data_IF_727390318700
#
_entry.id   IF_727390318700
#
_cell.length_a   1.000
_cell.length_b   1.000
_cell.length_c   1.000
_cell.angle_alpha   90.00
_cell.angle_beta   90.00
_cell.angle_gamma   90.00
#
_symmetry.space_group_name_H-M   'P 1'
#
loop_
_entity.id
_entity.type
_entity.pdbx_description
1 polymer ?
#
# COMPACT_ATOMS: atom_id res chain seq x y z
N UNK A 1 -7.50 16.64 9.74
CA UNK A 1 -6.12 16.45 10.36
C UNK A 1 -5.43 14.59 9.90
N UNK A 2 -4.99 14.81 9.05
CA UNK A 2 -4.15 13.72 8.14
C UNK A 2 -3.99 12.85 9.77
N UNK A 3 -4.40 11.67 9.66
CA UNK A 3 -4.41 10.66 11.11
C UNK A 3 -3.03 9.75 10.77
N UNK A 4 -2.89 9.29 9.82
CA UNK A 4 -1.69 7.98 9.09
C UNK A 4 -1.21 7.94 7.95
N UNK A 5 -0.31 7.80 7.84
CA UNK A 5 0.17 8.01 6.10
C UNK A 5 0.57 6.35 6.33
N UNK A 6 -0.16 6.10 4.49
CA UNK A 6 0.20 4.32 4.43
C UNK A 6 1.22 4.86 2.94
N UNK A 7 2.70 4.09 3.12
CA UNK A 7 3.79 4.32 1.85
C UNK A 7 3.52 2.55 1.32
N UNK A 8 2.78 2.64 0.21
CA UNK A 8 3.00 1.06 -0.44
C UNK A 8 4.36 1.27 -1.61
N UNK A 9 4.74 0.22 -1.73
CA UNK A 9 6.15 0.41 -2.70
C UNK A 9 6.01 -1.02 -3.78
N UNK A 10 6.11 -0.73 -4.95
CA UNK A 10 6.01 -1.87 -5.94
C UNK A 10 7.28 -1.63 -6.94
N UNK A 11 7.67 -3.01 -7.14
CA UNK A 11 9.09 -3.16 -8.43
C UNK A 11 8.96 -3.98 -8.94
N UNK A 12 9.28 -3.70 -10.66
CA UNK A 12 8.92 -4.62 -11.74
C UNK A 12 10.63 -4.66 -12.00
N UNK A 13 10.40 -5.60 -12.98
CA UNK A 13 12.18 -5.68 -13.66
C UNK A 13 11.80 -4.68 -15.08
N UNK A 14 13.17 -4.35 -15.06
CA UNK A 14 13.05 -3.29 -16.40
C UNK A 14 13.63 -3.77 -17.24
N UNK A 15 13.92 -3.35 -18.80
CA UNK A 15 14.82 -3.81 -19.58
C UNK A 15 16.57 -3.55 -19.74
N UNK A 16 16.71 -3.48 -18.64
CA UNK A 16 18.34 -3.68 -18.40
C UNK A 16 18.82 -4.93 -17.72
N UNK A 17 20.10 -4.82 -17.44
CA UNK A 17 20.70 -5.53 -16.42
C UNK A 17 21.54 -5.24 -15.57
N UNK A 18 20.89 -5.38 -13.90
CA UNK A 18 19.64 -5.37 -13.34
C UNK A 18 19.06 -4.11 -13.26
N UNK A 19 18.41 -2.88 -14.24
CA UNK A 19 17.96 -1.76 -13.66
C UNK A 19 16.19 -2.33 -13.61
N UNK A 20 15.81 -1.85 -11.96
CA UNK A 20 14.59 -1.81 -11.81
C UNK A 20 13.57 -1.03 -11.96
N UNK A 21 12.23 -0.78 -12.12
CA UNK A 21 11.08 0.03 -12.35
C UNK A 21 10.88 0.42 -10.63
N UNK A 22 10.55 1.34 -10.32
CA UNK A 22 10.08 1.14 -8.63
C UNK A 22 8.78 2.54 -8.72
N UNK A 23 7.62 1.89 -8.41
CA UNK A 23 6.84 3.02 -7.88
C UNK A 23 6.47 3.12 -6.70
N UNK A 24 6.73 4.32 -5.61
CA UNK A 24 6.09 4.48 -4.52
C UNK A 24 4.72 5.33 -4.31
N UNK A 25 3.75 4.98 -3.49
CA UNK A 25 2.72 5.59 -3.48
C UNK A 25 2.44 6.06 -2.02
N UNK A 26 2.16 7.01 -1.57
CA UNK A 26 1.94 7.54 -0.03
C UNK A 26 0.02 8.40 0.38
N UNK A 27 -0.54 7.65 0.75
CA UNK A 27 -1.79 8.06 0.97
C UNK A 27 -2.15 7.97 2.77
N UNK A 28 -2.77 9.34 2.83
CA UNK A 28 -3.45 9.90 3.85
C UNK A 28 -4.07 9.45 4.56
N UNK A 29 -4.48 8.83 5.33
CA UNK A 29 -5.93 8.28 5.95
C UNK A 29 -6.19 9.31 7.05
N UNK A 30 -7.53 9.73 6.65
CA UNK A 30 -7.88 11.16 7.50
C UNK A 30 -8.34 9.86 9.08
N UNK A 31 -8.83 10.51 10.26
CA UNK A 31 -9.37 10.63 11.34
C UNK A 31 -10.77 9.60 11.37
N UNK A 32 -11.00 8.18 11.56
CA UNK A 32 -12.58 7.70 11.56
C UNK A 32 -13.09 8.39 12.22
N UNK A 33 -13.59 9.55 12.25
CA UNK A 33 -13.98 10.16 13.73
C UNK A 33 -15.66 10.63 13.05
N UNK A 34 -16.68 10.10 12.09
CA UNK A 34 -18.10 10.26 11.67
C UNK A 34 -18.68 9.54 10.98
N UNK A 35 -19.89 9.30 10.78
CA UNK A 35 -20.46 8.28 10.41
C UNK A 35 -20.13 7.70 8.90
N UNK A 36 -19.14 8.37 8.20
CA UNK A 36 -18.88 8.35 6.91
C UNK A 36 -17.72 7.38 6.94
N UNK A 37 -17.00 6.83 8.03
CA UNK A 37 -15.77 6.04 7.83
C UNK A 37 -14.26 6.63 7.05
N UNK A 38 -13.46 5.97 7.55
CA UNK A 38 -12.23 6.63 6.95
C UNK A 38 -12.06 6.83 5.50
N UNK A 39 -11.51 8.13 4.94
CA UNK A 39 -11.13 8.51 3.80
C UNK A 39 -10.25 8.89 3.51
N UNK A 40 -9.29 8.50 1.89
CA UNK A 40 -7.85 8.26 1.43
C UNK A 40 -7.45 9.52 0.71
N UNK A 41 -6.70 10.07 0.70
CA UNK A 41 -5.95 10.92 -0.09
C UNK A 41 -4.61 10.81 -0.76
N UNK A 42 -4.12 10.58 -1.61
CA UNK A 42 -3.01 10.58 -2.44
C UNK A 42 -2.36 12.20 -2.28
N UNK A 43 -1.08 11.38 -1.36
CA UNK A 43 -0.15 12.81 -1.09
C UNK A 43 0.69 12.88 -2.09
N UNK A 44 1.46 11.71 -2.43
CA UNK A 44 2.36 11.74 -3.75
C UNK A 44 2.77 10.30 -4.15
N UNK A 45 3.03 10.09 -5.15
CA UNK A 45 3.11 8.97 -5.61
C UNK A 45 4.90 9.48 -7.01
N UNK A 46 5.36 8.87 -6.84
CA UNK A 46 6.50 8.55 -7.68
C UNK A 46 7.21 7.45 -8.54
N UNK A 47 7.53 7.41 -9.49
CA UNK A 47 8.06 6.32 -10.70
C UNK A 47 9.39 6.60 -10.30
N UNK A 48 10.26 5.70 -10.47
CA UNK A 48 11.99 5.65 -10.18
C UNK A 48 12.05 4.90 -11.47
N UNK A 49 12.71 4.94 -12.67
CA UNK A 49 13.54 3.73 -13.60
C UNK A 49 14.76 4.06 -13.11
N UNK A 50 15.48 2.68 -14.06
CA UNK A 50 16.71 2.32 -14.01
C UNK A 50 17.72 2.56 -12.26
N UNK A 51 16.62 2.00 -11.34
CA UNK A 51 17.29 2.06 -10.30
C UNK A 51 18.12 0.27 -9.54
N UNK A 52 19.65 0.70 -9.67
CA UNK A 52 20.59 -0.46 -9.38
C UNK A 52 20.32 -0.81 -8.29
N UNK A 53 20.39 -0.04 -6.74
CA UNK A 53 20.80 -0.60 -5.91
C UNK A 53 19.31 -0.17 -5.02
N UNK A 54 19.54 -1.44 -4.20
CA UNK A 54 18.57 -1.26 -3.14
C UNK A 54 18.71 -0.24 -1.84
N UNK A 55 19.86 -0.40 -1.49
CA UNK A 55 20.31 0.65 -0.45
C UNK A 55 19.99 1.69 -0.63
N UNK A 56 20.13 2.48 -2.01
CA UNK A 56 19.96 3.40 -2.32
C UNK A 56 18.32 4.21 -2.27
N UNK A 57 17.54 3.44 -2.91
CA UNK A 57 16.29 3.01 -2.19
C UNK A 57 15.96 3.09 -1.01
N UNK A 58 16.19 2.07 -0.63
CA UNK A 58 15.77 2.45 1.10
C UNK A 58 16.10 3.24 1.87
N UNK A 59 17.49 4.18 1.65
CA UNK A 59 18.05 5.15 2.19
C UNK A 59 17.31 6.47 1.76
N UNK A 60 16.59 6.28 0.62
CA UNK A 60 15.58 7.28 0.28
C UNK A 60 14.11 7.44 0.60
N UNK A 61 13.55 6.10 1.08
CA UNK A 61 12.46 5.77 1.43
C UNK A 61 11.96 6.49 2.95
N UNK A 62 13.57 5.63 3.67
CA UNK A 62 14.33 6.29 5.41
C UNK A 62 13.73 8.29 4.99
N UNK A 63 14.42 8.28 4.48
CA UNK A 63 14.75 9.63 4.35
C UNK A 63 13.22 10.79 4.57
N UNK A 64 12.29 10.15 3.34
CA UNK A 64 11.18 10.39 3.07
C UNK A 64 10.20 10.09 4.02
N UNK A 65 10.28 9.45 5.29
CA UNK A 65 9.42 8.71 6.23
C UNK A 65 10.11 9.28 7.43
N UNK A 66 11.48 9.76 7.40
CA UNK A 66 11.49 10.91 8.65
C UNK A 66 11.29 12.11 8.51
N UNK A 67 10.34 12.60 7.25
CA UNK A 67 10.24 13.48 6.98
C UNK A 67 9.01 14.51 7.95
N UNK A 68 8.49 15.36 8.23
CA UNK A 68 6.87 16.35 9.03
C UNK A 68 6.47 16.34 7.82
N UNK A 69 5.50 15.61 7.58
CA UNK A 69 4.52 15.23 8.42
C UNK A 69 4.30 13.38 8.84
N UNK A 70 5.51 12.87 8.06
CA UNK A 70 5.60 11.44 8.14
C UNK A 70 5.96 10.68 9.35
N UNK A 71 7.04 11.22 9.70
CA UNK A 71 7.65 10.65 10.95
C UNK A 71 6.90 10.44 11.95
N UNK A 72 7.20 9.51 12.26
CA UNK A 72 6.40 8.28 13.41
C UNK A 72 4.84 8.18 13.07
N UNK A 73 4.25 8.35 12.38
CA UNK A 73 2.63 8.09 11.75
C UNK A 73 2.92 7.27 9.95
N UNK A 74 4.14 7.10 9.60
CA UNK A 74 3.84 5.79 8.35
C UNK A 74 4.14 4.41 8.67
N UNK A 75 2.89 3.68 8.31
CA UNK A 75 3.10 2.30 7.75
C UNK A 75 3.77 2.39 6.43
N UNK A 76 4.48 1.00 6.45
CA UNK A 76 5.22 0.60 4.91
C UNK A 76 4.84 -0.62 4.56
N UNK A 77 4.39 -0.70 3.20
CA UNK A 77 4.16 -2.34 2.52
C UNK A 77 5.07 -1.84 1.45
N UNK A 78 5.55 -3.07 1.33
CA UNK A 78 6.61 -3.54 0.15
C UNK A 78 6.18 -4.81 -0.51
N UNK A 79 6.12 -4.78 -1.87
CA UNK A 79 6.02 -6.01 -3.00
C UNK A 79 7.27 -6.80 -2.91
N UNK A 80 7.44 -7.63 -2.16
CA UNK A 80 8.36 -8.48 -2.92
C UNK A 80 8.25 -10.14 -3.19
N UNK A 81 7.43 -9.49 -4.42
CA UNK A 81 6.94 -10.46 -5.56
C UNK A 81 8.41 -10.99 -6.77
N UNK A 82 9.07 -10.26 -6.27
CA UNK A 82 10.49 -10.17 -7.00
C UNK A 82 11.90 -10.21 -5.58
N UNK A 83 12.90 -10.82 -6.66
CA UNK A 83 14.27 -10.74 -5.86
C UNK A 83 14.78 -9.27 -5.27
N UNK A 84 14.12 -8.82 -6.67
CA UNK A 84 14.92 -7.23 -5.88
C UNK A 84 13.55 -6.51 -4.64
N UNK A 85 12.50 -6.91 -4.88
CA UNK A 85 11.60 -6.18 -3.10
C UNK A 85 12.02 -6.78 -2.30
N UNK A 86 12.65 -8.37 -1.74
CA UNK A 86 12.69 -9.25 -0.91
C UNK A 86 14.07 -8.37 -0.09
N UNK A 87 15.21 -8.16 -1.71
CA UNK A 87 15.95 -7.25 -1.10
C UNK A 87 15.89 -5.95 -0.61
N UNK A 88 14.56 -5.22 -0.98
CA UNK A 88 14.57 -4.03 -0.49
C UNK A 88 13.91 -3.63 0.89
N UNK A 89 12.87 -5.10 1.23
CA UNK A 89 12.70 -5.68 2.70
C UNK A 89 13.68 -5.24 3.37
N UNK A 90 14.43 -6.69 3.42
CA UNK A 90 15.80 -6.49 3.73
C UNK A 90 16.50 -5.60 4.49
N UNK A 91 17.08 -4.89 3.31
CA UNK A 91 17.59 -3.08 3.47
C UNK A 91 16.91 -2.31 4.24
N UNK A 92 15.56 -2.51 4.50
CA UNK A 92 14.92 -1.44 5.39
C UNK A 92 14.80 -1.80 6.84
N UNK A 93 14.59 -3.51 6.92
CA UNK A 93 15.04 -3.84 8.25
C UNK A 93 16.39 -3.15 8.71
N UNK A 94 17.36 -4.13 7.92
CA UNK A 94 18.30 -3.80 7.99
C UNK A 94 18.88 -2.01 8.84
N UNK A 95 17.85 -0.87 8.35
CA UNK A 95 17.70 0.77 8.78
C UNK A 95 17.09 1.03 10.04
N UNK A 96 16.22 -0.38 10.72
CA UNK A 96 15.41 -0.09 12.03
C UNK A 96 14.17 0.33 11.49
N UNK A 97 13.32 0.37 10.21
CA UNK A 97 12.19 0.10 9.60
C UNK A 97 11.32 -0.93 9.65
N UNK A 98 10.40 -1.27 9.92
CA UNK A 98 9.20 -2.06 10.10
C UNK A 98 8.48 -2.24 8.77
N UNK A 99 8.75 -3.07 8.08
CA UNK A 99 7.77 -3.06 6.41
C UNK A 99 6.85 -4.28 7.00
N UNK A 100 6.05 -3.56 6.36
CA UNK A 100 5.26 -5.12 6.17
C UNK A 100 5.17 -6.02 4.57
N UNK A 101 6.20 -6.80 4.48
CA UNK A 101 6.18 -7.71 3.54
C UNK A 101 5.33 -8.59 2.74
N UNK A 102 4.33 -8.15 1.43
CA UNK A 102 4.09 -8.21 1.39
C UNK A 102 3.69 -9.30 -0.30
N UNK A 103 3.28 -10.55 -0.63
CA UNK A 103 3.53 -11.05 -2.11
C UNK A 103 2.28 -11.69 -2.26
N UNK A 104 2.14 -10.86 -3.58
CA UNK A 104 1.14 -10.90 -4.54
C UNK A 104 0.44 -11.98 -5.37
N UNK A 105 -0.89 -12.52 -5.16
CA UNK A 105 -1.47 -14.13 -5.59
C UNK A 105 -2.26 -13.86 -6.64
N UNK A 106 -2.12 -14.72 -7.80
CA UNK A 106 -3.04 -14.11 -9.06
C UNK A 106 -4.81 -13.99 -8.44
N UNK A 107 -4.96 -14.79 -7.52
CA UNK A 107 -6.17 -14.80 -7.17
C UNK A 107 -6.77 -14.13 -5.85
N UNK A 108 -8.01 -14.31 -5.41
CA UNK A 108 -8.36 -13.65 -4.14
C UNK A 108 -8.19 -14.38 -2.53
N UNK A 109 -8.03 -13.70 -1.45
CA UNK A 109 -8.09 -13.49 -0.15
C UNK A 109 -6.92 -13.11 0.08
N UNK A 110 -6.57 -12.96 2.21
CA UNK A 110 -5.46 -12.76 2.40
C UNK A 110 -5.04 -13.85 3.26
N UNK A 111 -3.78 -14.29 3.14
CA UNK A 111 -3.02 -15.37 3.97
C UNK A 111 -2.11 -14.23 4.75
N UNK A 112 -2.01 -15.03 6.25
CA UNK A 112 -1.09 -14.61 6.75
C UNK A 112 0.43 -15.23 6.41
N UNK A 113 1.64 -14.92 6.20
CA UNK A 113 2.90 -15.65 5.58
C UNK A 113 3.06 -16.80 6.45
N UNK A 114 3.53 -17.62 6.36
CA UNK A 114 3.92 -19.00 6.62
C UNK A 114 4.39 -18.59 8.78
N UNK A 115 4.54 -19.76 9.25
CA UNK A 115 4.81 -19.15 10.72
C UNK A 115 6.08 -18.32 10.97
N UNK A 116 7.16 -19.13 10.20
CA UNK A 116 8.08 -18.22 10.32
C UNK A 116 8.41 -17.14 9.45
N UNK A 117 7.64 -16.52 8.99
CA UNK A 117 7.49 -15.41 7.51
C UNK A 117 6.81 -14.28 8.48
N UNK A 118 7.59 -12.86 8.20
CA UNK A 118 6.89 -12.00 8.88
C UNK A 118 6.37 -10.77 7.52
N UNK A 119 5.17 -11.50 6.84
CA UNK A 119 4.90 -11.12 5.85
C UNK A 119 3.27 -11.58 5.29
N UNK A 120 2.57 -11.05 4.55
CA UNK A 120 1.42 -11.20 4.11
C UNK A 120 1.02 -11.60 2.78
N UNK A 121 0.44 -12.75 2.35
CA UNK A 121 -0.32 -12.94 1.25
C UNK A 121 -1.40 -12.01 1.02
N UNK A 122 -1.37 -11.58 -0.65
CA UNK A 122 -2.34 -11.06 -0.62
C UNK A 122 -2.79 -10.69 -1.89
N UNK A 123 -4.09 -11.68 -2.28
CA UNK A 123 -4.88 -11.57 -3.98
C UNK A 123 -4.46 -9.96 -4.40
N UNK A 124 -4.23 -10.30 -5.56
CA UNK A 124 -3.68 -8.47 -6.42
C UNK A 124 -5.23 -8.48 -6.79
N UNK A 125 -5.99 -9.00 -7.00
CA UNK A 125 -7.69 -8.69 -7.66
C UNK A 125 -8.22 -7.70 -6.46
N UNK A 126 -7.96 -8.78 -5.22
CA UNK A 126 -8.51 -7.94 -3.79
C UNK A 126 -7.64 -6.73 -3.07
N UNK A 127 -6.41 -6.35 -3.63
CA UNK A 127 -5.91 -5.48 -3.63
C UNK A 127 -6.36 -4.06 -4.28
N UNK A 128 -6.20 -4.57 -5.68
CA UNK A 128 -6.86 -3.67 -6.72
C UNK A 128 -8.33 -3.07 -6.43
N UNK A 129 -9.47 -4.38 -6.29
CA UNK A 129 -10.53 -3.94 -5.96
C UNK A 129 -10.78 -3.28 -4.70
N UNK A 130 -9.93 -2.91 -4.04
CA UNK A 130 -10.41 -2.58 -2.65
C UNK A 130 -9.86 -0.52 -2.96
N UNK A 131 -9.19 -0.52 -3.71
CA UNK A 131 -8.70 0.73 -4.07
C UNK A 131 -9.77 1.50 -4.97
N UNK A 132 -10.47 0.23 -5.84
CA UNK A 132 -11.47 0.43 -7.02
C UNK A 132 -12.86 1.38 -6.09
N UNK A 133 -13.13 -0.25 -4.67
CA UNK A 133 -14.64 0.42 -4.27
C UNK A 133 -14.24 1.59 -3.55
N UNK A 134 -13.19 1.91 -2.65
CA UNK A 134 -12.96 3.34 -2.41
C UNK A 134 -13.23 4.64 -3.04
N UNK A 135 -12.99 4.31 -4.44
CA UNK A 135 -12.86 5.01 -5.40
C UNK A 135 -14.26 5.49 -5.74
N UNK A 136 -15.28 4.38 -5.97
CA UNK A 136 -16.91 4.43 -6.20
C UNK A 136 -17.45 4.56 -5.34
N UNK A 137 -17.25 4.67 -3.70
CA UNK A 137 -17.36 5.18 -2.76
C UNK A 137 -17.03 6.72 -2.14
N UNK A 138 -16.14 7.03 -2.96
CA UNK A 138 -15.63 8.52 -3.20
C UNK A 138 -15.14 8.79 -1.72
N UNK A 139 -14.50 7.54 -1.33
CA UNK A 139 -13.36 7.69 -0.12
C UNK A 139 -11.74 7.88 -0.13
N UNK A 140 -11.66 8.08 -1.60
CA UNK A 140 -9.75 7.72 -1.93
C UNK A 140 -10.51 9.39 -2.93
N UNK A 141 -9.52 10.53 -2.87
CA UNK A 141 -9.20 11.61 -3.29
C UNK A 141 -7.71 11.11 -4.02
N UNK A 142 -7.61 11.24 -5.54
CA UNK A 142 -5.85 10.80 -6.06
C UNK A 142 -5.92 12.40 -6.71
N UNK A 143 -5.89 13.27 -5.71
CA UNK A 143 -5.80 14.98 -6.04
C UNK A 143 -4.10 14.83 -5.78
N UNK A 144 -3.37 14.63 -7.19
CA UNK A 144 -2.22 14.71 -7.59
C UNK A 144 -1.79 15.55 -9.35
N UNK A 145 -2.65 16.39 -9.89
CA UNK A 145 -2.28 16.93 -10.77
C UNK A 145 -0.90 17.50 -11.80
N UNK A 146 -0.08 16.98 -10.89
CA UNK A 146 1.13 17.66 -10.97
C UNK A 146 2.17 16.62 -11.82
N UNK A 147 1.82 15.22 -11.52
CA UNK A 147 2.56 14.43 -11.97
C UNK A 147 2.07 13.54 -13.34
N UNK A 148 2.56 12.64 -14.65
CA UNK A 148 2.26 11.73 -14.97
C UNK A 148 1.56 10.53 -14.52
N UNK A 149 2.54 10.02 -13.17
CA UNK A 149 2.08 9.06 -12.73
C UNK A 149 1.12 8.99 -11.74
N UNK A 150 0.62 10.11 -11.22
CA UNK A 150 -0.82 10.67 -10.65
C UNK A 150 -2.14 10.57 -11.55
N UNK A 151 -1.28 10.82 -12.92
CA UNK A 151 -2.62 10.87 -13.59
C UNK A 151 -3.36 9.67 -14.94
N UNK A 152 -1.91 8.97 -14.65
CA UNK A 152 -1.70 7.00 -15.41
C UNK A 152 -2.60 6.35 -13.30
N UNK A 153 -2.50 6.85 -12.78
CA UNK A 153 -3.17 6.18 -11.61
C UNK A 153 -4.43 6.57 -11.52
N UNK A 154 -5.41 7.77 -11.43
CA UNK A 154 -6.44 8.02 -11.47
C UNK A 154 -6.97 7.44 -12.77
N UNK A 155 -6.68 7.71 -13.97
CA UNK A 155 -7.72 6.78 -14.93
C UNK A 155 -7.73 5.39 -14.78
N UNK A 156 -6.06 4.76 -14.56
CA UNK A 156 -6.39 3.32 -13.87
C UNK A 156 -7.21 2.87 -13.31
N UNK A 157 -7.42 3.90 -12.04
CA UNK A 157 -8.39 3.40 -11.24
C UNK A 157 -9.79 3.72 -11.22
N UNK A 158 -9.89 4.84 -11.77
CA UNK A 158 -11.52 4.80 -12.51
C UNK A 158 -12.10 3.95 -13.64
N UNK A 159 -10.94 3.33 -14.61
CA UNK A 159 -11.04 2.12 -15.02
C UNK A 159 -11.53 0.97 -14.57
N UNK A 160 -10.74 0.49 -13.55
CA UNK A 160 -11.03 -0.58 -12.33
C UNK A 160 -12.62 -0.28 -11.63
N UNK A 161 -13.09 1.09 -11.34
CA UNK A 161 -14.31 1.07 -10.82
C UNK A 161 -15.36 0.65 -11.89
N UNK A 162 -15.03 1.46 -13.18
CA UNK A 162 -16.08 0.90 -13.97
C UNK A 162 -16.39 -0.53 -14.46
N UNK A 163 -15.53 -1.25 -14.55
CA UNK A 163 -15.30 -2.71 -14.78
C UNK A 163 -16.24 -3.60 -13.63
N UNK A 164 -15.79 -3.21 -12.18
CA UNK A 164 -16.95 -3.01 -11.46
C UNK A 164 -18.20 -2.63 -11.03
N UNK A 165 -18.78 -1.78 -11.90
CA UNK A 165 -19.72 -1.22 -12.22
C UNK A 165 -20.56 -2.08 -13.09
N UNK A 166 -19.52 -2.20 -14.27
CA UNK A 166 -20.34 -3.60 -15.27
C UNK A 166 -20.78 -5.07 -14.98
N UNK A 167 -19.74 -5.29 -14.01
CA UNK A 167 -20.21 -6.42 -13.24
C UNK A 167 -21.13 -6.84 -12.20
N UNK A 168 -21.16 -5.80 -11.66
CA UNK A 168 -22.70 -5.94 -10.52
C UNK A 168 -23.73 -5.67 -11.70
N UNK A 169 -23.72 -4.60 -12.79
CA UNK A 169 -24.82 -4.63 -13.73
C UNK A 169 -25.13 -6.12 -14.33
N UNK A 170 -24.02 -6.62 -14.54
CA UNK A 170 -24.36 -8.16 -14.98
C UNK A 170 -24.86 -8.95 -14.39
N UNK A 171 -24.75 -8.90 -13.09
CA UNK A 171 -25.24 -10.20 -11.82
C UNK A 171 -26.76 -9.78 -11.79
N UNK A 172 -26.99 -8.26 -11.88
CA UNK A 172 -28.55 -7.81 -11.38
C UNK A 172 -29.32 -8.50 -12.99
N UNK A 173 -29.09 -8.90 -14.25
CA UNK A 173 -28.97 -8.88 -15.55
C UNK A 173 -29.20 -10.61 -15.97
N UNK A 174 -28.33 -10.96 -15.31
CA UNK A 174 -27.60 -12.71 -15.18
C UNK A 174 -26.98 -13.58 -14.26
N UNK A 175 -27.71 -14.33 -13.48
CA UNK A 175 -26.95 -14.92 -12.81
C UNK A 175 -25.99 -15.83 -12.79
N UNK A 176 -25.01 -15.28 -13.35
CA UNK A 176 -23.39 -15.84 -13.96
C UNK A 176 -22.47 -15.46 -13.80
N UNK A 177 -21.53 -15.86 -13.53
CA UNK A 177 -20.11 -15.40 -13.52
C UNK A 177 -19.58 -14.18 -13.78
N UNK A 178 -19.41 -13.03 -13.21
CA UNK A 178 -18.91 -11.79 -13.70
C UNK A 178 -17.61 -11.67 -13.54
N UNK A 179 -17.06 -10.91 -14.86
CA UNK A 179 -15.82 -10.74 -14.96
C UNK A 179 -14.78 -9.66 -13.79
N UNK A 180 -14.42 -10.18 -12.66
CA UNK A 180 -13.51 -9.50 -11.89
C UNK A 180 -12.64 -8.48 -12.56
N UNK A 181 -12.30 -7.38 -11.36
CA UNK A 181 -11.74 -6.74 -12.17
C UNK A 181 -10.20 -6.74 -12.62
N UNK A 182 -9.43 -6.83 -13.54
CA UNK A 182 -8.23 -7.51 -13.91
C UNK A 182 -7.07 -7.13 -12.96
N UNK A 183 -6.13 -7.51 -12.69
CA UNK A 183 -5.23 -7.44 -11.89
C UNK A 183 -3.86 -7.75 -13.17
N UNK A 184 -3.47 -6.37 -13.34
CA UNK A 184 -1.76 -6.38 -14.01
C UNK A 184 -0.83 -5.95 -13.12
N UNK A 185 0.19 -7.59 -12.56
CA UNK A 185 1.08 -7.31 -12.00
C UNK A 185 1.89 -6.44 -12.37
N UNK A 186 2.39 -5.79 -13.89
CA UNK A 186 3.43 -5.18 -14.19
C UNK A 186 2.75 -3.71 -14.12
N UNK A 187 1.44 -3.66 -13.75
CA UNK A 187 0.66 -1.67 -13.87
C UNK A 187 1.11 -1.34 -12.07
N UNK A 188 3.08 -1.66 -11.77
CA UNK A 188 3.49 -1.36 -10.31
C UNK A 188 3.02 0.26 -9.97
N UNK A 189 2.65 1.51 -10.67
CA UNK A 189 1.46 2.37 -9.88
C UNK A 189 0.31 1.90 -9.26
N UNK A 190 0.03 0.98 -9.66
CA UNK A 190 -1.73 0.59 -9.54
C UNK A 190 -1.34 -0.35 -8.16
N UNK A 191 -0.31 -0.85 -8.46
CA UNK A 191 0.14 -2.09 -7.13
C UNK A 191 0.53 -1.06 -5.96
N UNK A 192 1.25 -0.48 -6.14
CA UNK A 192 2.07 0.64 -5.02
C UNK A 192 0.78 1.08 -4.22
N UNK A 193 -0.19 1.72 -5.33
CA UNK A 193 -1.22 2.76 -4.34
C UNK A 193 -2.37 1.78 -3.95
N UNK A 194 -2.39 0.47 -4.48
CA UNK A 194 -3.64 -0.32 -3.96
C UNK A 194 -2.80 -1.06 -2.64
N UNK A 195 -1.40 -1.67 -2.23
CA UNK A 195 -1.26 -1.71 -1.39
C UNK A 195 -1.27 -0.68 -0.33
N UNK A 196 -0.65 0.19 -0.42
CA UNK A 196 -0.64 1.29 0.44
C UNK A 196 -2.02 1.51 1.39
N UNK A 197 -3.27 1.37 0.46
CA UNK A 197 -4.63 1.66 0.48
C UNK A 197 -5.36 0.22 1.39
N UNK A 198 -4.85 -0.48 1.03
CA UNK A 198 -5.19 -1.71 1.91
C UNK A 198 -4.44 -2.03 3.41
N UNK A 199 -3.02 -1.45 2.95
CA UNK A 199 -2.86 -1.58 4.52
C UNK A 199 -3.54 -0.23 5.33
N UNK A 200 -3.95 0.57 5.13
CA UNK A 200 -4.84 1.78 5.57
C UNK A 200 -5.80 0.95 5.58
N UNK A 201 -6.62 -0.04 5.10
CA UNK A 201 -8.07 -0.90 5.78
C UNK A 201 -7.64 -0.87 6.95
N UNK A 202 -6.87 -2.07 6.84
CA UNK A 202 -6.34 -2.89 8.14
C UNK A 202 -5.46 -2.39 9.63
N UNK A 203 -4.85 -0.91 8.75
CA UNK A 203 -4.11 -0.71 10.16
C UNK A 203 -5.22 0.88 10.71
N UNK A 204 -5.41 0.79 11.64
CA UNK A 204 -6.06 1.65 12.50
C UNK A 204 -5.00 2.56 13.45
N UNK A 205 -4.04 4.04 13.54
CA UNK A 205 -3.26 4.08 13.50
C UNK A 205 -4.40 5.14 14.96
N UNK A 206 -4.12 4.48 16.12
CA UNK A 206 -5.00 5.23 17.26
C UNK A 206 -3.52 5.51 18.52
N UNK A 207 -3.36 6.43 18.62
CA UNK A 207 -2.19 6.86 19.24
C UNK A 207 -2.27 6.63 20.75
N UNK A 208 -3.72 6.58 21.20
CA UNK A 208 -4.31 6.45 22.55
C UNK A 208 -4.16 4.69 23.12
N UNK A 209 -3.45 3.83 22.10
CA UNK A 209 -3.20 2.82 22.59
C UNK A 209 -1.46 2.77 22.65
N UNK A 210 -0.99 3.60 22.59
CA UNK A 210 -0.01 3.17 23.01
C UNK A 210 0.13 4.66 24.94
N UNK A 211 -1.15 4.73 24.73
CA UNK A 211 -1.53 5.48 25.99
C UNK A 211 -2.00 4.76 27.38
N UNK A 212 -2.64 3.81 26.78
CA UNK A 212 -3.12 2.65 27.46
C UNK A 212 -2.29 1.16 27.63
N UNK A 213 -1.14 1.48 27.30
CA UNK A 213 -0.35 0.59 27.93
C UNK A 213 0.56 1.43 28.83
N UNK A 214 0.03 0.85 29.82
CA UNK A 214 0.42 1.19 31.43
C UNK A 214 1.94 1.20 31.79
N UNK A 215 2.61 3.15 32.22
CA UNK A 215 3.97 3.14 32.46
C UNK A 215 4.08 1.58 32.90
N UNK A 216 4.98 1.13 32.74
CA UNK A 216 6.73 0.01 32.92
C UNK A 216 7.03 0.80 34.34
N UNK A 217 6.70 1.29 35.32
CA UNK A 217 7.60 1.60 36.39
C UNK A 217 7.64 0.39 37.45
N UNK A 218 7.75 -1.26 37.21
CA UNK A 218 7.99 -1.96 37.58
C UNK A 218 8.84 -2.61 36.79
N UNK A 219 9.88 -1.76 37.02
CA UNK A 219 11.81 -2.61 37.27
C UNK A 219 12.08 -2.81 38.75
N UNK A 220 11.98 -3.85 39.17
CA UNK A 220 12.20 -4.67 40.43
C UNK A 220 13.63 -3.71 40.93
N UNK A 221 12.83 -3.03 42.23
CA UNK A 221 13.86 -3.95 43.38
C UNK A 221 13.24 -4.97 44.45
N UNK A 222 14.02 -5.63 44.87
CA UNK A 222 13.86 -6.88 45.56
C UNK A 222 13.78 -8.09 44.70
N UNK A 223 15.24 -8.55 45.07
CA UNK A 223 15.81 -10.09 45.83
C UNK A 223 16.96 -10.18 45.78
#
# INVERSE_FOLDING_TARGET
MAHAFFLGVDVAPSDGNPPHDVTHALFEKSTEGGDDGATYRLDHIRHHTDIASTDELADHLQGLVAEQPYIGRTSLIVSRSTDFGQALVDALEDRGMDPVAATLTEGSGVAAGDTDEIGVHLGGVDAVRTIADLHRGRKIALEGYTTEVASRLARDVQALAEQLDEADGDLEALGTSTSEPSFDPEAIHVTSAALAVWLGTERSFDPSQHLKESPQTDSVGDA
#
